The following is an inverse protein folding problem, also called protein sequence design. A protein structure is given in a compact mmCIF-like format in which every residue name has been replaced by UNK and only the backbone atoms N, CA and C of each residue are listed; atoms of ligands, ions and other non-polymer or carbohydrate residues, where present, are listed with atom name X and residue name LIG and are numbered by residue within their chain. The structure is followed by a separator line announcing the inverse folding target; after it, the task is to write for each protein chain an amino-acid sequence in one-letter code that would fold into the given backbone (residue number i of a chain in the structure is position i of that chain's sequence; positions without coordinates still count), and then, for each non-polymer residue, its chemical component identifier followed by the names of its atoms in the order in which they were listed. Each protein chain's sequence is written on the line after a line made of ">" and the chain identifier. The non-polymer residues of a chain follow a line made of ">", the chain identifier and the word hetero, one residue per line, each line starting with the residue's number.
data_IF_513561548014
#
_entry.id   IF_513561548014
#
_cell.length_a   1.000
_cell.length_b   1.000
_cell.length_c   1.000
_cell.angle_alpha   90.00
_cell.angle_beta   90.00
_cell.angle_gamma   90.00
#
_symmetry.space_group_name_H-M   'P 1'
#
loop_
_entity.id
_entity.type
_entity.pdbx_description
1 polymer ?
#
# COMPACT_ATOMS: atom_id res chain seq x y z
N UNK A 1 6.06 35.19 20.19
CA UNK A 1 5.77 33.64 19.88
C UNK A 1 6.20 32.75 20.04
N UNK A 2 6.48 31.46 20.45
CA UNK A 2 7.22 30.18 20.11
C UNK A 2 7.29 29.98 18.81
N UNK A 3 8.60 29.84 18.20
CA UNK A 3 8.52 29.38 16.90
C UNK A 3 8.52 28.07 17.49
N UNK A 4 7.55 27.03 16.77
CA UNK A 4 7.24 25.86 16.39
C UNK A 4 8.12 25.27 15.76
N UNK A 5 9.79 25.21 16.31
CA UNK A 5 10.75 24.53 15.34
C UNK A 5 9.76 22.92 14.79
N UNK A 6 9.96 22.96 13.38
CA UNK A 6 9.07 21.98 12.86
C UNK A 6 9.88 20.74 12.89
N UNK A 7 9.15 19.49 13.70
CA UNK A 7 9.83 18.17 13.91
C UNK A 7 10.89 17.55 13.02
N UNK A 8 12.10 17.32 13.41
CA UNK A 8 13.19 16.21 11.91
C UNK A 8 12.15 15.22 11.82
N UNK A 9 12.56 15.01 10.09
CA UNK A 9 11.93 13.95 9.82
C UNK A 9 12.91 12.47 10.52
N UNK A 10 13.87 12.20 10.72
CA UNK A 10 14.62 11.65 11.61
C UNK A 10 13.61 11.43 12.76
N UNK A 11 13.51 12.22 14.05
CA UNK A 11 12.82 12.30 14.91
C UNK A 11 11.67 11.85 14.95
N UNK A 12 10.29 12.19 13.71
CA UNK A 12 9.25 11.59 13.08
C UNK A 12 9.23 10.25 13.54
N UNK A 13 10.22 10.13 12.51
CA UNK A 13 10.69 8.07 12.34
C UNK A 13 10.61 7.50 13.75
N UNK A 14 12.08 7.82 14.64
CA UNK A 14 12.40 7.51 15.63
C UNK A 14 11.28 7.29 16.56
N UNK A 15 10.26 8.34 16.84
CA UNK A 15 9.15 8.42 17.56
C UNK A 15 7.81 7.64 17.24
N UNK A 16 7.70 7.60 15.53
CA UNK A 16 6.40 6.00 15.56
C UNK A 16 7.25 4.81 15.69
N UNK A 17 8.49 4.52 15.46
CA UNK A 17 8.55 3.29 15.60
C UNK A 17 8.80 2.81 17.55
N UNK A 18 9.42 3.45 18.19
CA UNK A 18 8.89 3.75 19.81
C UNK A 18 7.58 3.60 19.92
N UNK A 19 6.64 4.49 20.01
CA UNK A 19 5.27 4.23 19.74
C UNK A 19 4.48 3.24 19.58
N UNK A 20 5.08 2.48 18.77
CA UNK A 20 4.44 1.38 17.81
C UNK A 20 4.97 -0.08 18.24
N UNK A 21 6.56 0.14 19.19
CA UNK A 21 7.34 -0.94 19.76
C UNK A 21 7.26 -1.82 18.35
N UNK A 22 7.84 -0.94 16.94
CA UNK A 22 8.19 -1.69 15.58
C UNK A 22 10.03 -1.75 15.76
N UNK A 23 10.02 -3.06 15.71
CA UNK A 23 11.85 -3.26 15.74
C UNK A 23 12.34 -2.79 14.06
N UNK A 24 13.49 -2.01 14.25
CA UNK A 24 13.89 -1.21 13.15
C UNK A 24 14.20 -2.20 11.62
N UNK A 25 14.35 -3.41 12.04
CA UNK A 25 14.53 -4.66 11.39
C UNK A 25 13.39 -4.74 10.63
N UNK A 26 12.33 -5.12 11.18
CA UNK A 26 11.03 -5.38 10.29
C UNK A 26 10.25 -3.96 9.60
N UNK A 27 10.43 -2.69 10.14
CA UNK A 27 10.07 -1.40 9.47
C UNK A 27 11.41 -1.62 7.86
N UNK A 28 12.94 -1.30 8.31
CA UNK A 28 13.78 -1.81 6.78
C UNK A 28 13.27 -2.80 6.32
N UNK A 29 12.95 -3.89 6.22
CA UNK A 29 12.19 -4.85 5.45
C UNK A 29 10.88 -4.06 4.90
N UNK A 30 10.12 -3.61 5.65
CA UNK A 30 8.81 -2.83 4.92
C UNK A 30 9.06 -2.02 3.96
N UNK A 31 10.08 -1.02 4.31
CA UNK A 31 10.39 0.38 3.49
C UNK A 31 11.33 -0.40 2.56
N UNK A 32 12.03 -1.43 1.88
CA UNK A 32 12.66 -1.79 0.96
C UNK A 32 13.85 -1.29 1.41
N UNK A 33 14.55 -1.13 3.08
CA UNK A 33 16.08 -0.28 2.55
C UNK A 33 17.10 -1.37 3.57
N UNK A 34 18.22 -1.00 3.92
CA UNK A 34 18.58 -1.90 4.69
C UNK A 34 18.71 -1.38 6.70
N UNK A 35 18.76 -2.41 7.16
CA UNK A 35 18.95 -2.12 8.96
C UNK A 35 19.91 -1.07 8.90
N UNK A 36 21.29 -1.21 8.60
CA UNK A 36 22.08 -0.43 8.75
C UNK A 36 21.47 1.17 8.36
N UNK A 37 20.60 1.30 7.65
CA UNK A 37 20.48 2.79 6.84
C UNK A 37 19.35 3.35 8.24
N UNK A 38 18.62 2.38 8.46
CA UNK A 38 17.64 2.82 9.49
C UNK A 38 18.24 3.34 10.97
N UNK A 39 19.06 2.65 11.16
CA UNK A 39 19.81 3.03 12.67
C UNK A 39 20.82 4.10 12.26
N UNK A 40 21.51 4.25 11.37
CA UNK A 40 22.30 5.95 10.83
C UNK A 40 20.92 7.14 10.57
N UNK A 41 19.64 6.98 10.31
CA UNK A 41 18.65 7.51 9.84
C UNK A 41 18.07 8.24 11.12
N UNK A 42 17.88 7.23 12.07
CA UNK A 42 17.17 7.83 13.23
C UNK A 42 18.79 8.33 14.54
N UNK A 43 19.75 7.95 14.24
CA UNK A 43 20.87 8.57 14.98
C UNK A 43 21.40 9.43 14.40
N UNK A 44 20.61 10.41 13.15
CA UNK A 44 20.86 11.57 12.41
C UNK A 44 22.19 11.02 11.83
N UNK A 45 22.89 10.22 11.92
CA UNK A 45 24.60 9.96 11.40
C UNK A 45 24.61 10.02 9.90
N UNK A 46 23.60 9.88 8.93
CA UNK A 46 23.08 10.26 7.60
C UNK A 46 22.02 11.17 7.50
N UNK A 47 21.84 12.15 6.47
CA UNK A 47 20.95 12.73 6.03
C UNK A 47 19.88 11.90 5.95
N UNK A 48 18.47 12.67 6.06
CA UNK A 48 17.15 12.04 5.45
C UNK A 48 17.25 12.10 3.84
N UNK A 49 16.62 10.53 3.80
CA UNK A 49 15.89 10.52 1.76
C UNK A 49 15.64 11.36 1.48
N UNK A 50 16.29 11.91 -0.14
CA UNK A 50 15.70 12.87 -0.81
C UNK A 50 14.46 12.18 -1.43
N UNK A 51 14.99 10.35 -1.69
CA UNK A 51 14.80 10.02 -2.74
C UNK A 51 12.79 9.77 -2.73
N UNK A 52 11.94 10.35 -3.04
CA UNK A 52 10.53 10.22 -3.15
C UNK A 52 10.33 8.48 -2.78
N UNK A 53 10.68 7.68 -3.42
CA UNK A 53 9.88 6.63 -3.22
C UNK A 53 10.17 5.93 -1.68
N UNK A 54 11.35 6.06 -1.37
CA UNK A 54 11.92 5.56 0.24
C UNK A 54 10.73 6.83 1.01
N UNK A 55 10.65 7.54 0.77
CA UNK A 55 10.02 8.56 2.05
C UNK A 55 8.10 8.09 1.66
N UNK A 56 7.68 7.93 0.75
CA UNK A 56 6.36 7.47 0.37
C UNK A 56 6.55 5.97 0.81
N UNK A 57 7.17 5.22 0.64
CA UNK A 57 7.20 3.67 1.67
C UNK A 57 7.18 4.03 3.00
N UNK A 58 8.06 5.33 3.94
CA UNK A 58 7.80 5.37 4.89
C UNK A 58 6.40 6.07 5.47
N UNK A 59 6.38 7.16 4.55
CA UNK A 59 4.97 7.62 4.83
C UNK A 59 3.93 6.72 4.76
N UNK A 60 3.81 5.69 3.83
CA UNK A 60 2.81 4.62 4.06
C UNK A 60 2.89 3.81 5.26
N UNK A 61 3.93 3.42 5.94
CA UNK A 61 4.16 2.50 6.60
C UNK A 61 3.79 3.31 8.01
N UNK A 62 3.96 4.46 8.14
CA UNK A 62 3.67 5.21 9.10
C UNK A 62 1.75 5.79 9.38
N UNK A 63 1.75 5.59 7.83
CA UNK A 63 -0.28 6.15 7.79
C UNK A 63 -0.05 7.27 8.13
N UNK A 64 0.92 8.28 7.20
CA UNK A 64 1.06 9.47 6.81
C UNK A 64 1.05 9.86 5.83
N UNK A 65 0.96 11.28 5.06
CA UNK A 65 1.27 11.94 3.89
C UNK A 65 2.55 12.30 3.41
N UNK A 66 2.95 11.69 2.67
CA UNK A 66 4.50 11.91 1.96
C UNK A 66 4.92 14.05 2.55
N UNK A 67 4.03 14.34 2.23
CA UNK A 67 4.33 15.63 2.05
C UNK A 67 4.35 16.47 4.01
N UNK A 68 4.58 15.22 4.45
CA UNK A 68 4.24 15.40 6.00
C UNK A 68 6.29 15.39 6.61
N UNK A 69 6.71 14.98 5.36
CA UNK A 69 8.39 15.18 5.01
C UNK A 69 8.95 16.38 4.16
N UNK A 70 9.72 17.16 5.04
CA UNK A 70 10.51 18.46 4.88
C UNK A 70 11.17 17.74 3.47
N UNK A 71 12.00 16.97 3.34
CA UNK A 71 12.60 16.21 2.22
C UNK A 71 11.67 15.98 1.18
N UNK A 72 10.41 15.88 1.05
CA UNK A 72 10.18 15.20 0.11
C UNK A 72 9.13 16.45 -1.10
N UNK A 73 9.69 15.65 -2.12
CA UNK A 73 9.39 16.83 -3.18
C UNK A 73 7.86 16.37 -3.92
N UNK A 74 6.84 17.35 -3.65
CA UNK A 74 5.42 16.66 -4.95
C UNK A 74 6.13 16.19 -6.73
N UNK A 75 5.70 14.80 -6.75
CA UNK A 75 5.78 15.10 -8.10
C UNK A 75 5.57 15.86 -9.40
N UNK A 76 5.87 16.56 -9.88
CA UNK A 76 5.03 17.13 -11.35
C UNK A 76 4.45 16.61 -11.77
N UNK A 77 3.99 15.50 -12.48
CA UNK A 77 2.71 14.86 -12.42
C UNK A 77 1.84 13.92 -11.54
N UNK A 78 0.86 14.02 -11.96
CA UNK A 78 -0.19 13.54 -10.89
C UNK A 78 -0.31 11.94 -10.44
N UNK A 79 0.03 11.37 -9.67
CA UNK A 79 -0.37 9.79 -9.53
C UNK A 79 -1.76 9.73 -9.23
N UNK A 80 -2.04 8.57 -10.47
CA UNK A 80 -3.44 8.51 -10.63
C UNK A 80 -3.08 6.96 -9.52
N UNK A 81 -4.40 7.19 -8.26
CA UNK A 81 -4.69 6.18 -7.51
C UNK A 81 -5.57 5.12 -7.80
N UNK A 82 -5.18 4.23 -8.46
CA UNK A 82 -6.52 3.33 -8.48
C UNK A 82 -7.47 3.37 -7.36
N UNK A 83 -8.87 3.18 -7.63
CA UNK A 83 -10.07 3.16 -6.76
C UNK A 83 -9.95 1.90 -5.57
N UNK A 84 -9.41 0.47 -6.31
CA UNK A 84 -9.63 -0.36 -5.10
C UNK A 84 -8.97 -0.23 -4.09
N UNK A 85 -7.10 0.67 -4.51
CA UNK A 85 -6.45 1.00 -3.26
C UNK A 85 -7.08 1.90 -2.38
N UNK A 86 -8.06 2.68 -2.54
CA UNK A 86 -8.27 3.43 -1.71
C UNK A 86 -9.74 2.37 -0.90
N UNK A 87 -10.41 1.43 -1.57
CA UNK A 87 -11.48 0.72 -0.91
C UNK A 87 -10.07 -0.18 0.23
N UNK A 88 -9.23 -0.60 0.02
CA UNK A 88 -8.80 -1.06 0.68
C UNK A 88 -8.22 -0.62 1.75
N UNK A 89 -7.95 0.56 1.85
CA UNK A 89 -7.50 1.53 2.93
C UNK A 89 -8.91 2.10 3.24
N UNK A 90 -9.69 2.14 3.26
CA UNK A 90 -10.94 2.49 4.31
C UNK A 90 -11.48 0.90 4.87
N UNK A 91 -11.18 0.19 4.27
CA UNK A 91 -11.46 -1.30 5.51
C UNK A 91 -10.50 -1.39 6.23
N UNK A 92 -9.20 -0.86 6.05
CA UNK A 92 -7.83 -0.10 6.79
C UNK A 92 -9.03 0.16 8.20
N UNK A 93 -9.01 1.21 7.71
CA UNK A 93 -9.84 2.43 8.98
C UNK A 93 -10.63 1.74 9.53
N UNK A 94 -11.71 1.20 8.82
CA UNK A 94 -13.00 0.65 9.44
C UNK A 94 -12.72 -0.59 10.37
N UNK A 95 -12.03 -1.42 9.95
CA UNK A 95 -11.36 -2.77 10.86
C UNK A 95 -10.28 -2.12 12.02
N UNK A 96 -10.47 -0.98 12.02
CA UNK A 96 -9.19 0.10 12.96
C UNK A 96 -7.90 -0.69 12.85
N UNK A 97 -7.20 -1.12 11.99
CA UNK A 97 -6.09 -1.70 12.13
C UNK A 97 -5.01 -0.68 11.51
N UNK A 98 -4.10 -0.74 12.52
CA UNK A 98 -2.79 -0.04 11.55
C UNK A 98 -2.45 -0.04 10.56
N UNK A 99 -1.23 0.39 9.56
CA UNK A 99 -0.60 -0.45 8.59
C UNK A 99 0.31 -1.29 8.95
N UNK A 100 0.81 -0.80 10.34
CA UNK A 100 1.78 -1.88 10.60
C UNK A 100 1.28 -3.04 11.05
N UNK A 101 0.13 -2.98 11.81
CA UNK A 101 -0.73 -4.34 12.10
C UNK A 101 -1.08 -5.17 10.93
N UNK A 102 -1.53 -4.27 10.06
CA UNK A 102 -1.66 -4.94 8.72
C UNK A 102 -1.09 -5.66 8.09
N UNK A 103 0.56 -4.91 8.04
CA UNK A 103 1.61 -5.54 6.95
C UNK A 103 2.53 -6.35 7.86
N UNK A 104 2.33 -7.04 9.48
CA UNK A 104 2.44 -7.65 9.62
C UNK A 104 1.87 -9.01 10.22
N UNK A 105 0.60 -9.11 9.55
CA UNK A 105 -0.09 -10.65 8.84
C UNK A 105 -0.02 -11.33 7.81
N UNK A 106 1.14 -10.28 7.06
CA UNK A 106 2.14 -10.72 5.76
C UNK A 106 3.04 -11.58 5.83
N UNK A 107 3.84 -12.63 5.05
CA UNK A 107 4.95 -13.40 5.34
C UNK A 107 6.23 -11.92 5.06
N UNK A 108 6.95 -11.81 5.56
CA UNK A 108 8.28 -10.48 5.37
C UNK A 108 8.61 -10.20 3.86
N UNK A 109 8.63 -11.41 3.28
CA UNK A 109 9.21 -11.23 1.95
C UNK A 109 8.14 -10.45 1.03
N UNK A 110 6.76 -10.56 1.47
CA UNK A 110 5.69 -9.77 0.29
C UNK A 110 5.24 -8.38 1.39
N UNK A 111 5.76 -7.73 2.29
CA UNK A 111 5.31 -6.63 3.13
C UNK A 111 5.82 -5.34 1.78
N UNK A 112 6.86 -5.43 1.59
CA UNK A 112 7.23 -4.42 1.02
C UNK A 112 6.32 -4.31 -0.63
N UNK A 113 6.16 -5.78 -1.56
CA UNK A 113 5.04 -5.02 -2.41
C UNK A 113 3.61 -4.65 -1.75
N UNK A 114 3.01 -5.32 -0.45
CA UNK A 114 2.20 -4.76 -0.05
C UNK A 114 2.10 -3.44 0.42
N UNK A 115 3.52 -2.48 0.41
CA UNK A 115 3.41 -1.25 0.62
C UNK A 115 3.35 -0.73 -0.36
N UNK A 116 4.28 -1.37 -1.45
CA UNK A 116 3.96 -0.55 -2.69
C UNK A 116 2.92 -0.35 -3.78
N UNK A 117 1.89 -1.65 -3.15
CA UNK A 117 0.28 -1.22 -3.71
C UNK A 117 -0.32 -0.34 -2.78
N UNK A 118 -0.04 -0.20 -1.20
CA UNK A 118 -0.94 0.52 -0.51
C UNK A 118 -0.40 2.28 -1.18
N UNK A 119 0.40 2.46 -1.51
CA UNK A 119 0.76 4.01 -2.02
C UNK A 119 0.54 4.07 -3.36
N UNK A 120 0.06 2.86 -4.28
CA UNK A 120 -0.70 3.30 -5.35
C UNK A 120 0.60 3.06 -6.47
N UNK A 121 1.85 2.47 -6.15
CA UNK A 121 2.98 1.98 -6.91
C UNK A 121 3.09 1.06 -7.71
N UNK A 122 2.62 0.00 -6.73
CA UNK A 122 1.92 -1.35 -7.40
C UNK A 122 0.51 -1.77 -7.85
N UNK A 123 -0.42 -2.24 -9.48
CA UNK A 123 -1.53 -2.63 -9.07
C UNK A 123 -2.00 -3.10 -8.36
N UNK A 124 -3.53 -3.11 -8.27
CA UNK A 124 -3.53 -4.41 -7.14
C UNK A 124 -3.36 -5.65 -7.51
N UNK A 125 -3.35 -6.95 -7.04
CA UNK A 125 -2.93 -8.11 -7.40
C UNK A 125 -3.69 -8.81 -7.86
N UNK A 126 -3.36 -9.26 -9.32
CA UNK A 126 -4.61 -10.00 -10.33
C UNK A 126 -4.57 -11.39 -9.94
N UNK A 127 -3.92 -11.67 -9.04
CA UNK A 127 -4.01 -13.79 -8.06
C UNK A 127 -5.08 -13.07 -7.38
N UNK A 128 -5.84 -14.24 -7.68
CA UNK A 128 -7.27 -13.75 -6.79
C UNK A 128 -6.43 -14.87 -5.20
N UNK A 129 -5.97 -15.38 -4.83
CA UNK A 129 -5.75 -15.80 -3.90
C UNK A 129 -4.83 -15.23 -3.00
N UNK A 130 -4.09 -14.32 -3.70
CA UNK A 130 -3.16 -13.16 -3.06
C UNK A 130 -4.04 -12.03 -2.95
N UNK A 131 -4.94 -11.50 -3.71
CA UNK A 131 -6.27 -10.40 -3.11
C UNK A 131 -6.99 -10.90 -2.05
N UNK A 132 -7.45 -11.96 -2.53
CA UNK A 132 -8.51 -13.26 -0.97
C UNK A 132 -7.50 -12.66 0.31
N UNK A 133 -6.26 -13.45 -0.02
CA UNK A 133 -5.57 -12.83 1.64
C UNK A 133 -5.86 -11.66 2.04
N UNK A 134 -5.56 -10.24 1.54
CA UNK A 134 -5.76 -9.20 1.15
C UNK A 134 -7.05 -9.03 2.05
N UNK A 135 -8.07 -9.55 1.32
CA UNK A 135 -9.24 -9.27 1.73
C UNK A 135 -9.78 -10.30 2.77
N UNK A 136 -9.31 -11.55 3.44
CA UNK A 136 -9.54 -11.73 4.13
C UNK A 136 -8.65 -11.41 5.64
N UNK A 137 -7.61 -10.94 5.79
CA UNK A 137 -7.07 -9.69 6.93
C UNK A 137 -7.99 -8.94 7.23
N UNK A 138 -8.77 -8.10 5.94
CA UNK A 138 -9.68 -7.13 6.41
C UNK A 138 -11.22 -6.95 6.63
N UNK A 139 -11.40 -8.51 6.70
CA UNK A 139 -12.75 -9.04 7.30
C UNK A 139 -13.82 -8.62 5.80
N UNK A 140 -13.28 -8.24 4.31
CA UNK A 140 -14.08 -8.20 3.33
C UNK A 140 -14.92 -8.77 3.20
N UNK A 141 -16.00 -8.78 2.34
CA UNK A 141 -17.02 -9.74 1.95
C UNK A 141 -16.40 -9.68 0.76
N UNK A 142 -16.52 -11.73 0.75
CA UNK A 142 -15.99 -12.33 -0.85
C UNK A 142 -16.31 -11.42 -1.59
N UNK A 143 -17.61 -10.83 -2.10
CA UNK A 143 -18.38 -9.98 -3.26
C UNK A 143 -17.27 -8.84 -3.43
N UNK A 144 -17.34 -8.46 -2.24
CA UNK A 144 -16.02 -7.37 -2.75
C UNK A 144 -14.69 -7.49 -3.13
N UNK A 145 -14.10 -8.37 -2.56
CA UNK A 145 -12.65 -9.15 -2.61
C UNK A 145 -13.57 -9.19 -4.56
N UNK A 146 -14.01 -9.90 -5.23
CA UNK A 146 -14.38 -10.12 -6.59
C UNK A 146 -14.30 -9.40 -7.39
N UNK A 147 -15.16 -8.03 -6.80
CA UNK A 147 -15.62 -6.93 -7.40
C UNK A 147 -14.24 -6.29 -7.59
N UNK A 148 -13.35 -6.21 -6.63
CA UNK A 148 -11.71 -5.57 -6.90
C UNK A 148 -11.54 -6.30 -7.78
N UNK A 149 -11.30 -7.77 -7.93
CA UNK A 149 -10.75 -8.39 -8.53
C UNK A 149 -10.55 -8.61 -10.15
N UNK A 150 -12.30 -8.76 -10.22
CA UNK A 150 -13.05 -8.21 -11.65
C UNK A 150 -12.95 -6.92 -12.37
N UNK A 151 -12.89 -6.07 -11.59
CA UNK A 151 -12.53 -4.42 -12.29
C UNK A 151 -10.95 -4.22 -12.61
N UNK A 152 -10.52 -5.05 -11.78
CA UNK A 152 -8.59 -5.07 -12.40
C UNK A 152 -8.40 -6.16 -13.21
N UNK A 153 -8.59 -7.20 -13.13
CA UNK A 153 -8.97 -8.04 -14.92
C UNK A 153 -9.72 -7.34 -16.00
N UNK A 154 -10.70 -6.51 -15.92
CA UNK A 154 -11.29 -5.85 -17.02
C UNK A 154 -10.38 -4.46 -17.34
N UNK A 155 -9.25 -4.25 -16.62
CA UNK A 155 -8.51 -3.13 -16.86
C UNK A 155 -7.64 -3.48 -17.43
N UNK A 156 -6.86 -4.50 -17.03
CA UNK A 156 -5.79 -5.52 -17.83
C UNK A 156 -6.39 -6.02 -19.18
N UNK A 157 -7.32 -6.39 -19.50
CA UNK A 157 -8.11 -6.73 -20.74
C UNK A 157 -7.70 -5.47 -21.77
N UNK A 158 -8.84 -4.56 -21.37
CA UNK A 158 -8.61 -3.08 -22.18
C UNK A 158 -7.52 -3.01 -22.35
N UNK A 159 -6.35 -3.01 -21.69
CA UNK A 159 -5.07 -2.49 -21.99
C UNK A 159 -4.35 -3.17 -22.50
N UNK A 160 -4.75 -4.35 -22.62
CA UNK A 160 -4.59 -5.68 -23.64
C UNK A 160 -5.01 -5.12 -25.10
N UNK A 161 -5.51 -4.91 -25.73
CA UNK A 161 -6.71 -4.38 -26.76
C UNK A 161 -7.89 -4.76 -26.49
N UNK A 162 -8.38 -5.37 -25.51
CA UNK A 162 -9.74 -6.04 -26.00
C UNK A 162 -10.90 -4.61 -25.42
N UNK A 163 -11.57 -4.77 -26.63
CA UNK A 163 -12.80 -3.66 -26.48
C UNK A 163 -13.93 -4.36 -25.74
N UNK A 164 -13.97 -4.02 -24.29
CA UNK A 164 -14.86 -4.59 -23.42
C UNK A 164 -16.23 -4.38 -23.93
N UNK A 165 -16.85 -3.25 -24.42
CA UNK A 165 -17.97 -2.53 -24.86
C UNK A 165 -19.05 -3.67 -25.78
N UNK A 166 -17.65 -3.96 -26.88
CA UNK A 166 -18.02 -4.14 -28.06
C UNK A 166 -17.94 -6.10 -27.58
N UNK A 167 -17.27 -6.44 -27.01
CA UNK A 167 -17.35 -8.05 -26.12
C UNK A 167 -17.70 -7.85 -24.74
N UNK A 168 -18.95 -7.21 -24.75
CA UNK A 168 -19.78 -7.26 -23.29
C UNK A 168 -20.37 -8.81 -22.42
N UNK A 169 -21.11 -9.47 -24.03
CA UNK A 169 -21.48 -10.94 -23.52
C UNK A 169 -20.22 -11.49 -23.17
N UNK A 170 -19.34 -11.78 -24.09
CA UNK A 170 -17.92 -12.42 -23.56
C UNK A 170 -17.60 -12.43 -22.18
N UNK A 171 -17.65 -11.08 -22.03
CA UNK A 171 -16.59 -10.55 -20.74
C UNK A 171 -17.94 -10.91 -19.51
N UNK A 172 -19.08 -10.67 -19.02
CA UNK A 172 -20.26 -10.98 -18.86
C UNK A 172 -20.14 -12.35 -18.27
N UNK A 173 -20.05 -13.29 -19.21
CA UNK A 173 -19.98 -14.94 -19.19
C UNK A 173 -19.15 -15.21 -18.38
N UNK A 174 -17.46 -14.69 -19.07
CA UNK A 174 -16.39 -15.18 -18.34
C UNK A 174 -16.37 -15.02 -16.99
N UNK A 175 -16.45 -13.36 -16.65
CA UNK A 175 -16.53 -13.20 -15.24
C UNK A 175 -18.03 -13.75 -14.10
N UNK A 176 -19.39 -13.75 -14.99
CA UNK A 176 -20.11 -14.59 -14.23
C UNK A 176 -19.79 -16.17 -14.19
N UNK A 177 -18.74 -16.48 -14.95
CA UNK A 177 -18.84 -17.95 -14.51
C UNK A 177 -17.93 -18.44 -13.36
N UNK A 178 -16.39 -17.15 -13.07
CA UNK A 178 -15.12 -17.01 -12.30
C UNK A 178 -16.42 -16.52 -10.82
N UNK A 179 -17.07 -15.53 -11.24
CA UNK A 179 -17.79 -15.12 -9.81
C UNK A 179 -18.43 -16.70 -8.96
N UNK A 180 -19.28 -17.48 -9.91
CA UNK A 180 -19.86 -18.43 -9.54
C UNK A 180 -19.01 -19.72 -8.87
N UNK A 181 -17.56 -19.75 -9.36
CA UNK A 181 -16.62 -20.66 -8.82
C UNK A 181 -16.24 -20.20 -7.72
N UNK A 182 -15.81 -19.28 -7.65
CA UNK A 182 -14.99 -17.92 -6.08
C UNK A 182 -15.88 -17.92 -5.12
N UNK A 183 -17.49 -17.75 -5.39
CA UNK A 183 -18.26 -17.32 -4.50
C UNK A 183 -19.10 -18.39 -4.02
N UNK A 184 -18.92 -19.64 -4.24
CA UNK A 184 -19.61 -21.35 -3.89
C UNK A 184 -19.00 -20.98 -2.75
#
# INVERSE_FOLDING_TARGET
>A
MKQIIPEKSSEKVAKFLDKNSLHKRDFAEMIGVTLSYVYNLIDEAVPFSTRGTTIERIATVMDIAPEEFGEYRIPQEPVLIDESVEIIKDYLKDNNLSVVSFLKSFPRKKRLDVVDMLRGALPVPIDYKELNLIGKTLNMPNEEVYHIWETRMKQVLESAGMNIYSNSELINSMFDCAKKYLLK
#
